data_IF_940226955435
#
_entry.id   IF_940226955435
#
_cell.length_a   1.000
_cell.length_b   1.000
_cell.length_c   1.000
_cell.angle_alpha   90.00
_cell.angle_beta   90.00
_cell.angle_gamma   90.00
#
_symmetry.space_group_name_H-M   'P 1'
#
loop_
_entity.id
_entity.type
_entity.pdbx_description
1 polymer ?
#
# COMPACT_ATOMS: atom_id res chain seq x y z
N UNK A 1 -133.75 2.14 4.16
CA UNK A 1 -132.92 2.85 5.32
C UNK A 1 -132.26 1.80 6.06
N UNK A 2 -131.14 2.02 6.42
CA UNK A 2 -130.10 1.04 6.99
C UNK A 2 -129.06 0.45 6.47
N UNK A 3 -127.87 0.49 5.83
CA UNK A 3 -126.51 -0.21 5.79
C UNK A 3 -126.53 -0.89 7.04
N UNK A 4 -126.05 -1.94 7.20
CA UNK A 4 -125.87 -2.99 8.39
C UNK A 4 -124.57 -2.85 8.78
N UNK A 5 -124.41 -1.87 9.76
CA UNK A 5 -123.04 -1.37 10.48
C UNK A 5 -122.12 -3.06 10.72
N UNK A 6 -121.61 -3.50 10.58
CA UNK A 6 -120.96 -4.48 10.29
C UNK A 6 -119.79 -4.27 11.36
N UNK A 7 -120.01 -4.68 12.85
CA UNK A 7 -118.62 -5.11 13.34
C UNK A 7 -117.21 -5.36 12.91
N UNK A 8 -116.29 -4.88 12.85
CA UNK A 8 -115.15 -5.58 12.40
C UNK A 8 -114.50 -6.11 13.64
N UNK A 9 -113.72 -7.58 12.95
CA UNK A 9 -112.98 -8.40 14.15
C UNK A 9 -112.12 -8.18 14.38
N UNK A 10 -111.42 -8.90 15.53
CA UNK A 10 -109.92 -8.06 15.76
C UNK A 10 -108.73 -8.48 15.29
N UNK A 11 -109.33 -10.02 13.89
CA UNK A 11 -108.11 -9.60 13.36
C UNK A 11 -108.12 -9.26 11.81
N UNK A 12 -109.35 -8.16 11.78
CA UNK A 12 -109.45 -7.90 10.60
C UNK A 12 -108.93 -6.34 10.52
N UNK A 13 -109.23 -5.68 12.17
CA UNK A 13 -108.94 -4.25 12.36
C UNK A 13 -107.30 -4.71 12.40
N UNK A 14 -106.74 -5.67 13.04
CA UNK A 14 -105.06 -5.86 12.68
C UNK A 14 -104.55 -6.05 11.48
N UNK A 15 -105.30 -6.52 10.37
CA UNK A 15 -105.27 -7.08 9.07
C UNK A 15 -105.13 -5.39 8.27
N UNK A 16 -105.93 -4.50 8.87
CA UNK A 16 -106.32 -3.38 8.11
C UNK A 16 -105.35 -2.11 8.67
N UNK A 17 -105.13 -2.21 10.24
CA UNK A 17 -103.99 -1.56 10.41
C UNK A 17 -102.70 -1.88 9.72
N UNK A 18 -102.23 -3.32 9.46
CA UNK A 18 -101.45 -3.35 8.98
C UNK A 18 -100.95 -3.09 7.51
N UNK A 19 -102.04 -3.00 6.85
CA UNK A 19 -101.99 -2.94 5.55
C UNK A 19 -102.39 -0.98 5.43
N UNK A 20 -102.36 -0.51 6.23
CA UNK A 20 -102.49 0.67 6.15
C UNK A 20 -101.00 1.66 6.97
N UNK A 21 -100.47 0.58 7.55
CA UNK A 21 -99.26 0.94 7.51
C UNK A 21 -98.23 1.00 5.99
N UNK A 22 -98.42 -0.04 5.48
CA UNK A 22 -97.89 -0.80 4.48
C UNK A 22 -98.71 0.07 3.33
N UNK A 23 -98.93 0.62 3.26
CA UNK A 23 -99.57 1.70 2.62
C UNK A 23 -98.82 2.82 2.05
N UNK A 24 -97.99 3.23 3.39
CA UNK A 24 -97.29 4.51 3.64
C UNK A 24 -95.42 4.21 3.53
N UNK A 25 -95.63 4.67 1.51
CA UNK A 25 -94.29 4.38 1.19
C UNK A 25 -92.91 4.94 1.78
N UNK A 26 -93.26 5.92 2.32
CA UNK A 26 -91.94 6.32 3.02
C UNK A 26 -91.48 5.58 5.00
N UNK A 27 -92.80 4.99 5.60
CA UNK A 27 -92.28 4.28 6.35
C UNK A 27 -91.78 2.65 6.09
N UNK A 28 -92.25 2.18 5.01
CA UNK A 28 -91.97 1.22 4.77
C UNK A 28 -90.34 0.54 4.23
N UNK A 29 -89.88 2.20 3.66
CA UNK A 29 -88.66 2.31 3.15
C UNK A 29 -87.31 2.88 4.33
N UNK A 30 -88.01 3.63 4.76
CA UNK A 30 -87.19 3.93 6.37
C UNK A 30 -86.78 2.85 7.16
N UNK A 31 -88.10 1.67 8.02
CA UNK A 31 -87.65 0.39 8.46
C UNK A 31 -87.48 -0.45 7.41
N UNK A 32 -86.94 -0.65 6.29
CA UNK A 32 -85.76 -1.41 5.52
C UNK A 32 -84.60 -0.97 5.24
N UNK A 33 -84.53 0.50 5.53
CA UNK A 33 -83.55 0.90 5.26
C UNK A 33 -82.43 0.85 6.98
N UNK A 34 -83.02 0.73 8.27
CA UNK A 34 -82.56 0.46 9.69
C UNK A 34 -82.23 -0.61 9.17
N UNK A 35 -83.16 -1.40 8.80
CA UNK A 35 -82.97 -3.02 8.65
C UNK A 35 -81.40 -3.45 8.44
N UNK A 36 -81.15 -2.77 6.97
CA UNK A 36 -79.64 -3.38 6.40
C UNK A 36 -78.66 -2.57 7.16
N UNK A 37 -78.81 -1.75 8.06
CA UNK A 37 -77.90 -0.74 8.59
C UNK A 37 -77.41 -1.85 10.09
N UNK A 38 -78.56 -2.43 10.51
CA UNK A 38 -78.40 -3.16 11.38
C UNK A 38 -77.64 -4.37 11.32
N UNK A 39 -78.55 -4.62 10.04
CA UNK A 39 -77.78 -6.24 9.84
C UNK A 39 -76.24 -6.52 9.21
N UNK A 40 -76.00 -4.70 9.08
CA UNK A 40 -74.45 -4.75 8.47
C UNK A 40 -73.22 -4.46 9.44
N UNK A 41 -73.95 -4.04 10.73
CA UNK A 41 -73.02 -3.76 12.40
C UNK A 41 -73.36 -5.11 12.50
N UNK A 42 -74.28 -5.99 12.78
CA UNK A 42 -74.26 -7.10 13.30
C UNK A 42 -73.22 -8.43 12.65
N UNK A 43 -72.90 -8.30 11.57
CA UNK A 43 -72.48 -8.89 10.82
C UNK A 43 -70.82 -8.56 11.22
N UNK A 44 -70.61 -7.37 10.94
CA UNK A 44 -69.42 -6.83 11.68
C UNK A 44 -69.23 -6.97 13.02
N UNK A 45 -69.13 -7.18 14.08
CA UNK A 45 -69.36 -7.34 15.67
C UNK A 45 -69.68 -9.03 15.50
N UNK A 46 -69.55 -9.89 14.71
CA UNK A 46 -69.67 -11.13 14.62
C UNK A 46 -68.41 -12.11 14.20
N UNK A 47 -67.49 -10.74 13.31
CA UNK A 47 -66.78 -11.08 12.82
C UNK A 47 -65.26 -11.73 14.04
N UNK A 48 -64.42 -13.00 14.49
CA UNK A 48 -63.48 -13.76 15.39
C UNK A 48 -62.78 -12.09 15.76
N UNK A 49 -62.18 -11.93 16.99
CA UNK A 49 -61.59 -10.82 17.54
C UNK A 49 -59.91 -11.10 17.02
N UNK A 50 -59.27 -9.75 16.49
CA UNK A 50 -58.45 -9.53 16.30
C UNK A 50 -57.34 -9.46 16.87
N UNK A 51 -56.12 -9.85 17.31
CA UNK A 51 -55.34 -8.82 18.33
C UNK A 51 -54.02 -8.47 17.32
N UNK A 52 -53.42 -7.28 17.60
CA UNK A 52 -52.47 -7.27 16.85
C UNK A 52 -50.69 -6.75 17.69
N UNK A 53 -50.13 -7.88 17.48
CA UNK A 53 -48.54 -7.42 17.93
C UNK A 53 -47.88 -6.20 17.26
N UNK A 54 -47.08 -5.40 17.73
CA UNK A 54 -46.76 -4.34 17.00
C UNK A 54 -44.84 -4.78 17.69
N UNK A 55 -44.16 -4.40 16.85
CA UNK A 55 -42.53 -4.56 17.03
C UNK A 55 -41.76 -3.42 16.40
N UNK A 56 -41.19 -2.64 17.08
CA UNK A 56 -39.84 -1.67 16.21
C UNK A 56 -38.47 -2.28 15.95
N UNK A 57 -37.81 -2.15 15.12
CA UNK A 57 -36.86 -2.84 14.60
C UNK A 57 -35.96 -1.18 14.20
N UNK A 58 -34.34 -1.14 14.52
CA UNK A 58 -33.91 -0.38 14.26
C UNK A 58 -32.31 -0.81 13.38
N UNK A 59 -31.85 -0.25 12.53
CA UNK A 59 -31.08 -0.08 11.48
C UNK A 59 -29.93 0.57 12.31
N UNK A 60 -29.15 0.41 13.17
CA UNK A 60 -27.92 1.73 13.01
C UNK A 60 -27.26 1.69 12.25
N UNK A 61 -26.89 3.04 11.99
CA UNK A 61 -25.86 3.83 11.21
C UNK A 61 -24.96 2.70 11.11
N UNK A 62 -24.51 2.69 9.50
CA UNK A 62 -22.76 1.69 9.80
C UNK A 62 -21.86 2.75 9.14
N UNK A 63 -21.60 3.25 10.32
CA UNK A 63 -19.83 3.62 10.09
C UNK A 63 -18.49 2.69 10.83
N UNK A 64 -18.27 1.83 9.96
CA UNK A 64 -17.05 0.79 10.54
C UNK A 64 -16.08 1.51 9.59
N UNK A 65 -15.15 1.66 10.31
CA UNK A 65 -14.09 2.14 9.67
C UNK A 65 -12.45 0.84 9.88
N UNK A 66 -11.79 0.91 9.16
CA UNK A 66 -10.55 -0.46 9.79
C UNK A 66 -9.40 0.46 8.96
N UNK A 67 -8.81 1.08 10.09
CA UNK A 67 -7.19 2.16 9.30
C UNK A 67 -6.33 0.51 9.87
N UNK A 68 -5.46 -0.10 8.74
CA UNK A 68 -4.04 -0.41 9.25
C UNK A 68 -3.08 0.22 8.91
N UNK A 69 -2.17 0.66 9.36
CA UNK A 69 -0.81 1.11 9.20
C UNK A 69 -0.15 0.35 9.01
N UNK A 70 0.70 -0.12 7.44
CA UNK A 70 2.22 -0.53 7.40
C UNK A 70 2.94 0.44 7.11
N UNK A 71 4.07 -0.37 8.27
CA UNK A 71 5.74 0.42 8.14
C UNK A 71 6.00 0.70 6.90
N UNK A 72 6.84 1.48 6.78
CA UNK A 72 7.37 2.01 5.14
C UNK A 72 6.76 1.78 4.22
N UNK A 73 5.05 1.97 3.92
CA UNK A 73 4.45 1.37 2.41
C UNK A 73 3.48 2.33 3.15
N UNK A 74 2.78 3.28 4.17
CA UNK A 74 1.64 4.10 4.15
C UNK A 74 0.32 3.84 5.23
N UNK A 75 -0.45 4.69 5.21
CA UNK A 75 -1.76 3.72 6.16
C UNK A 75 -2.35 3.64 5.01
N UNK A 76 -3.26 2.15 4.91
CA UNK A 76 -4.49 1.85 4.12
C UNK A 76 -5.44 2.02 5.15
N UNK A 77 -6.40 2.54 4.50
CA UNK A 77 -7.57 3.05 5.21
C UNK A 77 -8.36 2.31 4.19
N UNK A 78 -9.43 1.18 5.21
CA UNK A 78 -10.22 0.56 4.34
C UNK A 78 -11.77 0.92 5.05
N UNK A 79 -12.32 2.05 4.10
CA UNK A 79 -13.77 3.11 4.50
C UNK A 79 -14.83 1.97 3.68
N UNK A 80 -15.21 0.65 4.65
CA UNK A 80 -16.19 0.17 3.79
C UNK A 80 -17.32 0.73 4.42
N UNK A 81 -17.47 2.16 2.90
CA UNK A 81 -18.71 2.59 3.21
C UNK A 81 -20.14 1.47 2.51
N UNK A 82 -20.73 1.78 3.73
CA UNK A 82 -21.91 0.61 2.94
C UNK A 82 -22.69 1.22 1.95
N UNK A 83 -22.69 0.10 1.05
CA UNK A 83 -23.27 0.22 -0.51
C UNK A 83 -24.38 1.40 -0.63
N UNK A 84 -25.12 1.35 0.69
CA UNK A 84 -26.67 1.77 0.69
C UNK A 84 -26.63 3.50 1.25
N UNK A 85 -25.13 4.24 1.93
CA UNK A 85 -25.46 5.30 2.38
C UNK A 85 -25.25 6.31 1.33
N UNK A 86 -25.47 6.13 -0.20
CA UNK A 86 -25.44 7.09 -1.35
C UNK A 86 -27.07 7.57 -0.77
N UNK A 87 -26.94 8.74 -1.45
CA UNK A 87 -28.71 9.77 -1.47
C UNK A 87 -29.84 9.18 -2.17
N UNK A 88 -29.39 8.03 -3.16
CA UNK A 88 -30.52 7.22 -4.07
C UNK A 88 -31.28 6.12 -3.33
N UNK A 89 -30.68 5.44 -2.35
CA UNK A 89 -30.76 4.19 -2.37
C UNK A 89 -31.04 3.89 -0.47
N UNK A 90 -32.51 3.71 -0.18
CA UNK A 90 -32.49 3.42 1.37
C UNK A 90 -32.75 1.74 1.92
N UNK A 91 -31.94 1.56 2.47
CA UNK A 91 -31.51 0.13 3.15
C UNK A 91 -32.52 -0.53 3.74
N UNK A 92 -33.49 0.21 3.88
CA UNK A 92 -35.13 0.07 5.07
C UNK A 92 -35.74 -0.46 3.92
N UNK A 93 -35.70 -0.24 2.76
CA UNK A 93 -36.61 -0.33 1.74
C UNK A 93 -36.62 -2.30 1.62
N UNK A 94 -35.23 -2.42 1.37
CA UNK A 94 -34.63 -4.21 1.56
C UNK A 94 -35.02 -4.64 2.34
N UNK A 95 -34.65 -4.26 3.34
CA UNK A 95 -35.00 -4.66 4.59
C UNK A 95 -36.58 -5.16 4.82
N UNK A 96 -37.85 -4.40 4.53
CA UNK A 96 -39.31 -4.64 4.60
C UNK A 96 -39.40 -5.43 3.23
N UNK A 97 -38.92 -5.52 1.99
CA UNK A 97 -38.86 -6.82 1.34
C UNK A 97 -39.00 -7.76 1.48
N UNK A 98 -37.68 -8.09 2.82
CA UNK A 98 -37.09 -9.18 3.02
C UNK A 98 -37.74 -9.62 3.94
N UNK A 99 -38.26 -9.17 5.13
CA UNK A 99 -39.54 -9.02 5.94
C UNK A 99 -41.08 -9.59 5.30
N UNK A 100 -40.99 -9.36 4.30
CA UNK A 100 -42.27 -9.51 3.51
C UNK A 100 -41.70 -10.74 2.44
N UNK A 101 -40.80 -11.19 2.51
CA UNK A 101 -40.44 -12.51 1.48
C UNK A 101 -41.15 -13.57 1.84
N UNK A 102 -41.34 -14.30 0.78
CA UNK A 102 -41.67 -15.78 1.01
C UNK A 102 -40.88 -16.91 1.78
N UNK A 103 -39.90 -16.70 2.13
CA UNK A 103 -38.66 -17.58 2.63
C UNK A 103 -38.63 -17.30 3.86
N UNK A 104 -38.80 -16.00 3.93
CA UNK A 104 -38.54 -15.56 5.87
C UNK A 104 -39.91 -16.21 6.71
N UNK A 105 -41.09 -16.43 5.90
CA UNK A 105 -41.86 -15.96 6.52
C UNK A 105 -42.77 -17.69 6.40
N UNK A 106 -42.05 -18.93 5.38
CA UNK A 106 -41.70 -19.61 5.26
C UNK A 106 -41.56 -20.47 7.07
N UNK A 107 -39.65 -19.69 7.10
CA UNK A 107 -39.47 -20.30 8.00
C UNK A 107 -39.82 -19.97 9.29
N UNK A 108 -40.34 -18.35 9.61
CA UNK A 108 -41.19 -18.27 10.81
C UNK A 108 -42.36 -19.59 10.53
N UNK A 109 -43.19 -19.29 9.93
CA UNK A 109 -43.96 -20.07 9.89
C UNK A 109 -43.69 -21.59 10.39
N UNK A 110 -42.31 -22.52 10.24
CA UNK A 110 -41.71 -23.78 10.30
C UNK A 110 -41.78 -23.17 11.95
N UNK A 111 -41.05 -22.57 11.88
CA UNK A 111 -40.70 -22.40 13.45
C UNK A 111 -41.84 -22.36 14.41
N UNK A 112 -42.60 -21.73 14.26
CA UNK A 112 -44.02 -22.06 15.04
C UNK A 112 -45.22 -23.09 14.70
N UNK A 113 -44.55 -24.60 13.83
CA UNK A 113 -45.36 -25.45 13.17
C UNK A 113 -46.63 -25.22 12.76
N UNK A 114 -46.99 -24.12 11.77
CA UNK A 114 -47.93 -23.66 11.31
C UNK A 114 -47.31 -23.45 10.06
N UNK A 115 -48.72 -23.88 8.38
CA UNK A 115 -48.65 -23.50 7.23
C UNK A 115 -48.73 -21.56 7.25
N UNK A 116 -47.74 -21.33 5.91
CA UNK A 116 -47.82 -20.19 5.77
C UNK A 116 -49.07 -19.41 5.25
N UNK A 117 -50.36 -20.08 5.17
CA UNK A 117 -51.56 -19.12 4.90
C UNK A 117 -52.29 -19.07 6.23
N UNK A 118 -52.03 -20.23 7.37
CA UNK A 118 -52.03 -19.37 8.38
C UNK A 118 -51.39 -18.19 9.30
N UNK A 119 -49.85 -18.41 8.98
CA UNK A 119 -48.98 -17.43 9.16
C UNK A 119 -49.67 -16.02 8.83
N UNK A 120 -49.79 -15.67 7.36
CA UNK A 120 -50.17 -14.59 6.90
C UNK A 120 -49.25 -13.69 6.41
N UNK A 121 -49.45 -12.50 6.20
CA UNK A 121 -48.40 -11.68 6.05
C UNK A 121 -48.52 -10.30 6.92
N UNK A 122 -47.26 -9.46 7.26
CA UNK A 122 -46.98 -8.98 8.39
C UNK A 122 -46.88 -7.72 7.62
N UNK A 123 -47.81 -6.55 8.67
CA UNK A 123 -47.69 -4.98 7.67
C UNK A 123 -46.71 -4.63 8.00
N UNK A 124 -45.44 -4.21 7.05
CA UNK A 124 -44.45 -3.40 7.37
C UNK A 124 -44.68 -1.84 7.08
N UNK A 125 -44.35 -0.78 8.27
CA UNK A 125 -44.33 0.01 7.84
C UNK A 125 -43.17 1.26 8.05
N UNK A 126 -42.13 1.64 7.60
CA UNK A 126 -41.33 2.72 7.21
C UNK A 126 -41.38 3.70 8.05
N UNK A 127 -41.13 4.41 8.71
CA UNK A 127 -41.25 5.74 9.79
C UNK A 127 -40.61 7.21 8.81
N UNK A 128 -40.86 7.76 8.30
CA UNK A 128 -40.06 9.00 7.59
C UNK A 128 -39.37 9.38 8.57
N UNK A 129 -37.53 9.52 7.86
CA UNK A 129 -37.02 10.57 8.66
C UNK A 129 -35.86 9.55 9.59
N UNK A 130 -36.74 8.49 9.88
CA UNK A 130 -36.31 7.46 11.27
C UNK A 130 -35.02 6.27 10.55
N UNK A 131 -34.44 5.64 11.33
CA UNK A 131 -34.09 4.67 11.08
C UNK A 131 -34.98 3.13 11.63
N UNK A 132 -36.22 3.69 11.95
CA UNK A 132 -37.00 2.47 12.20
C UNK A 132 -37.75 1.99 11.39
N UNK A 133 -38.19 0.73 11.47
CA UNK A 133 -38.91 -0.49 11.00
C UNK A 133 -40.06 -0.84 11.58
N UNK A 134 -41.31 -0.67 11.77
CA UNK A 134 -42.04 -0.75 12.43
C UNK A 134 -43.24 -2.44 12.00
N UNK A 135 -42.99 -3.10 12.42
CA UNK A 135 -43.65 -4.60 11.92
C UNK A 135 -45.34 -4.71 12.89
N UNK A 136 -45.96 -5.02 12.10
CA UNK A 136 -47.06 -5.67 12.86
C UNK A 136 -48.20 -6.74 12.12
N UNK A 137 -48.44 -7.64 13.11
CA UNK A 137 -49.22 -9.09 12.55
C UNK A 137 -49.67 -9.22 13.08
N UNK A 138 -50.81 -9.84 12.92
CA UNK A 138 -52.32 -9.87 13.39
C UNK A 138 -51.98 -11.13 13.69
N UNK A 139 -53.31 -11.50 14.82
CA UNK A 139 -54.30 -13.26 14.78
C UNK A 139 -54.89 -13.34 16.14
N UNK A 140 -55.73 -14.58 16.55
CA UNK A 140 -56.64 -14.81 16.98
C UNK A 140 -56.75 -15.15 18.63
N UNK A 141 -55.18 -15.32 18.53
CA UNK A 141 -54.63 -15.03 20.19
C UNK A 141 -53.55 -14.30 20.41
N UNK A 142 -53.72 -13.90 21.01
CA UNK A 142 -52.50 -12.56 21.46
C UNK A 142 -51.61 -13.30 21.98
N UNK A 143 -51.13 -13.93 22.57
CA UNK A 143 -49.95 -14.75 23.01
C UNK A 143 -49.25 -15.45 21.35
N UNK A 144 -50.05 -16.05 20.37
CA UNK A 144 -49.44 -16.66 19.21
C UNK A 144 -49.04 -15.46 18.36
N UNK A 145 -50.04 -14.07 18.81
CA UNK A 145 -49.53 -12.68 17.58
C UNK A 145 -48.11 -12.32 18.00
N UNK A 146 -48.10 -12.44 19.27
CA UNK A 146 -46.54 -12.20 19.53
C UNK A 146 -45.31 -13.16 19.40
N UNK A 147 -45.93 -14.04 19.42
CA UNK A 147 -45.53 -15.10 18.82
C UNK A 147 -44.78 -15.55 17.28
N UNK A 148 -45.87 -14.67 17.04
CA UNK A 148 -45.77 -15.00 15.30
C UNK A 148 -44.81 -13.79 14.97
N UNK A 149 -44.61 -12.62 15.63
CA UNK A 149 -43.78 -10.95 15.62
C UNK A 149 -42.02 -11.90 15.68
N UNK A 150 -42.39 -12.31 17.07
CA UNK A 150 -41.11 -12.76 17.26
C UNK A 150 -40.19 -13.63 16.26
N UNK A 151 -40.85 -15.07 15.95
CA UNK A 151 -40.63 -15.87 14.73
C UNK A 151 -40.47 -15.43 13.65
N UNK A 152 -40.52 -13.74 13.25
CA UNK A 152 -40.55 -13.20 12.03
C UNK A 152 -38.96 -12.83 11.88
N UNK A 153 -38.83 -12.20 13.30
CA UNK A 153 -37.81 -11.74 13.63
C UNK A 153 -36.49 -12.28 13.32
N UNK A 154 -36.30 -13.60 14.22
CA UNK A 154 -35.72 -14.72 13.99
C UNK A 154 -35.15 -14.97 13.03
N UNK A 155 -36.55 -15.65 12.08
CA UNK A 155 -36.34 -15.82 10.75
C UNK A 155 -35.45 -15.14 9.53
N UNK A 156 -35.46 -14.22 9.91
CA UNK A 156 -35.08 -12.77 9.17
C UNK A 156 -33.74 -12.39 9.34
N UNK A 157 -33.35 -13.12 10.95
CA UNK A 157 -31.85 -12.49 11.56
C UNK A 157 -31.15 -13.50 11.14
N UNK A 158 -31.71 -14.89 10.89
CA UNK A 158 -31.12 -16.27 10.61
C UNK A 158 -31.06 -15.92 8.79
N UNK A 159 -31.92 -15.22 8.21
CA UNK A 159 -31.37 -15.03 6.98
C UNK A 159 -30.13 -14.31 6.48
N UNK A 160 -30.33 -13.17 7.21
CA UNK A 160 -29.18 -12.17 7.42
C UNK A 160 -28.04 -12.70 7.94
N UNK A 161 -27.94 -14.10 8.61
CA UNK A 161 -26.56 -14.43 8.76
C UNK A 161 -26.43 -15.54 7.93
N UNK A 162 -26.95 -16.31 6.99
CA UNK A 162 -26.70 -16.76 5.65
C UNK A 162 -26.07 -15.92 4.83
N UNK A 163 -26.84 -14.87 4.45
CA UNK A 163 -26.31 -13.97 3.31
C UNK A 163 -25.11 -13.22 3.59
N UNK A 164 -24.91 -12.79 5.23
CA UNK A 164 -23.22 -12.63 5.44
C UNK A 164 -22.40 -14.05 5.03
N UNK A 165 -22.80 -14.78 5.61
CA UNK A 165 -21.83 -15.81 5.49
C UNK A 165 -21.64 -16.33 3.71
N UNK A 166 -22.53 -16.51 3.05
CA UNK A 166 -22.51 -16.37 1.92
C UNK A 166 -21.73 -15.27 0.63
N UNK A 167 -21.62 -13.96 1.26
CA UNK A 167 -20.68 -12.71 0.87
C UNK A 167 -20.14 -12.74 1.33
N UNK A 168 -19.49 -13.37 2.64
CA UNK A 168 -17.94 -13.89 3.03
C UNK A 168 -17.45 -14.26 1.93
N UNK A 169 -17.75 -15.82 1.96
CA UNK A 169 -17.46 -16.71 1.15
C UNK A 169 -17.25 -16.26 -0.34
N UNK A 170 -18.19 -15.64 -0.67
CA UNK A 170 -18.14 -15.10 -2.75
C UNK A 170 -16.89 -14.06 -2.41
N UNK A 171 -16.92 -13.13 -1.42
CA UNK A 171 -15.80 -12.09 -1.23
C UNK A 171 -14.57 -12.69 -1.31
N UNK A 172 -14.30 -13.65 -0.13
CA UNK A 172 -12.76 -14.60 -0.18
C UNK A 172 -12.42 -14.93 -1.54
N UNK A 173 -13.11 -15.86 -1.95
CA UNK A 173 -12.82 -16.34 -3.09
C UNK A 173 -12.80 -15.46 -4.09
N UNK A 174 -12.92 -14.70 -4.36
CA UNK A 174 -12.44 -13.14 -5.22
C UNK A 174 -10.97 -13.09 -5.64
N UNK A 175 -11.25 -12.31 -3.81
CA UNK A 175 -10.24 -11.91 -3.16
C UNK A 175 -8.38 -12.92 -3.61
N UNK A 176 -8.99 -14.11 -2.89
CA UNK A 176 -8.24 -14.90 -3.15
C UNK A 176 -7.52 -15.03 -5.00
N UNK A 177 -8.38 -14.82 -5.54
CA UNK A 177 -8.03 -15.23 -7.10
C UNK A 177 -7.58 -14.09 -7.41
N UNK A 178 -7.18 -12.56 -6.86
CA UNK A 178 -6.81 -11.67 -7.34
C UNK A 178 -5.81 -11.49 -6.72
N UNK A 179 -5.49 -11.81 -5.05
CA UNK A 179 -4.04 -12.43 -4.70
C UNK A 179 -3.28 -13.65 -5.13
N UNK A 180 -4.09 -14.25 -5.79
CA UNK A 180 -3.26 -15.27 -6.82
C UNK A 180 -2.37 -14.95 -8.20
N UNK A 181 -2.95 -13.70 -8.28
CA UNK A 181 -2.66 -12.93 -9.49
C UNK A 181 -1.59 -12.18 -8.95
N UNK A 182 -1.45 -11.32 -8.28
CA UNK A 182 -0.79 -10.66 -7.83
C UNK A 182 1.01 -11.37 -7.37
N UNK A 183 0.58 -12.66 -6.76
CA UNK A 183 1.84 -13.79 -6.43
C UNK A 183 2.58 -14.19 -7.33
N UNK A 184 1.68 -14.74 -8.90
CA UNK A 184 2.00 -14.57 -10.20
C UNK A 184 3.24 -13.50 -10.22
N UNK A 185 2.53 -12.15 -10.35
CA UNK A 185 3.42 -11.14 -10.57
C UNK A 185 4.42 -10.84 -9.94
N UNK A 186 4.41 -11.28 -9.23
CA UNK A 186 5.70 -10.95 -7.62
C UNK A 186 6.80 -11.72 -8.12
N UNK A 187 6.32 -13.35 -8.73
CA UNK A 187 7.28 -13.73 -8.87
C UNK A 187 7.70 -13.87 -10.48
N UNK A 188 7.26 -12.99 -10.86
CA UNK A 188 7.71 -13.02 -12.43
C UNK A 188 8.69 -11.69 -12.29
N UNK A 189 8.16 -10.63 -11.49
CA UNK A 189 9.76 -9.86 -11.19
C UNK A 189 10.90 -10.13 -10.46
N UNK A 190 10.74 -10.74 -9.68
CA UNK A 190 11.48 -11.34 -8.60
C UNK A 190 12.68 -12.39 -9.79
N UNK A 191 11.57 -13.45 -10.69
CA UNK A 191 12.34 -14.25 -11.48
C UNK A 191 13.45 -13.16 -12.41
N UNK A 192 12.53 -12.03 -12.95
CA UNK A 192 13.24 -11.13 -13.85
C UNK A 192 14.66 -10.52 -13.11
N UNK A 193 14.52 -10.40 -11.69
CA UNK A 193 15.77 -9.61 -10.84
C UNK A 193 16.60 -10.81 -11.35
N UNK A 194 16.39 -12.22 -10.54
CA UNK A 194 17.39 -13.55 -10.95
C UNK A 194 18.26 -13.07 -12.12
N UNK A 195 17.48 -13.66 -13.10
CA UNK A 195 17.61 -13.47 -14.60
C UNK A 195 18.39 -12.50 -15.00
N UNK A 196 18.06 -11.07 -14.84
CA UNK A 196 18.93 -9.80 -15.11
C UNK A 196 20.52 -9.85 -14.02
N UNK A 197 20.43 -10.41 -13.09
CA UNK A 197 21.63 -10.75 -11.88
C UNK A 197 22.35 -11.80 -12.67
N UNK A 198 22.08 -12.57 -13.23
CA UNK A 198 22.60 -13.53 -13.92
C UNK A 198 23.54 -13.28 -15.27
N UNK A 199 22.57 -12.57 -15.96
CA UNK A 199 23.42 -12.28 -17.39
C UNK A 199 23.98 -10.52 -17.14
N UNK A 200 23.72 -9.64 -16.28
CA UNK A 200 24.40 -8.82 -15.77
C UNK A 200 25.62 -9.12 -15.13
N UNK A 201 27.09 -7.68 -14.87
CA UNK A 201 28.01 -8.29 -14.03
C UNK A 201 27.96 -7.80 -12.83
N UNK A 202 26.73 -7.19 -12.86
CA UNK A 202 26.45 -6.30 -11.59
C UNK A 202 25.62 -7.34 -10.83
N UNK A 203 25.56 -7.52 -9.51
CA UNK A 203 24.43 -8.24 -8.88
C UNK A 203 23.26 -7.16 -7.58
N UNK A 204 24.26 -6.19 -7.72
CA UNK A 204 23.87 -5.23 -6.26
C UNK A 204 24.28 -3.86 -6.69
N UNK A 205 23.41 -3.08 -6.29
CA UNK A 205 23.80 -1.57 -6.37
C UNK A 205 24.56 -1.16 -5.63
N UNK A 206 25.38 -1.81 -4.30
CA UNK A 206 26.06 -2.19 -3.44
C UNK A 206 27.90 -2.09 -4.08
N UNK A 207 27.56 -2.27 -4.97
CA UNK A 207 28.48 -3.31 -5.93
C UNK A 207 29.45 -1.77 -6.99
N UNK A 208 28.37 -1.05 -7.49
CA UNK A 208 28.82 0.21 -8.23
C UNK A 208 29.39 0.99 -6.76
N UNK A 209 28.89 1.22 -5.49
CA UNK A 209 28.75 2.23 -4.63
C UNK A 209 30.32 1.89 -3.89
N UNK A 210 30.83 0.49 -3.61
CA UNK A 210 32.08 0.11 -3.38
C UNK A 210 32.92 0.09 -4.63
N UNK A 211 32.54 0.19 -5.81
CA UNK A 211 33.90 0.27 -7.09
C UNK A 211 33.99 1.61 -7.22
N UNK A 212 32.99 2.74 -7.14
CA UNK A 212 33.45 4.76 -6.63
C UNK A 212 34.10 4.74 -5.77
N UNK A 213 34.07 3.84 -4.43
CA UNK A 213 34.56 4.24 -3.41
C UNK A 213 36.35 3.49 -3.49
N UNK A 214 36.73 2.45 -4.53
CA UNK A 214 37.61 2.31 -5.00
C UNK A 214 38.65 2.86 -6.18
N UNK A 215 37.87 3.38 -6.72
CA UNK A 215 38.34 4.14 -7.86
C UNK A 215 38.60 5.58 -7.22
N UNK A 216 37.62 6.06 -6.63
CA UNK A 216 38.37 7.19 -5.54
C UNK A 216 39.52 7.31 -4.67
N UNK A 217 39.35 5.88 -4.02
CA UNK A 217 40.79 5.82 -3.24
C UNK A 217 42.09 5.50 -4.31
N UNK A 218 41.62 5.04 -5.42
CA UNK A 218 43.10 4.86 -6.46
C UNK A 218 43.46 5.85 -6.68
N UNK A 219 42.98 6.78 -7.39
CA UNK A 219 42.94 8.48 -7.80
C UNK A 219 43.77 8.97 -6.63
N UNK A 220 43.37 9.02 -5.18
CA UNK A 220 43.69 9.57 -4.15
C UNK A 220 45.45 9.45 -4.03
N UNK A 221 45.71 8.08 -4.34
CA UNK A 221 46.57 7.26 -4.02
C UNK A 221 47.65 7.68 -5.49
N UNK A 222 46.86 7.76 -6.06
CA UNK A 222 47.68 8.30 -7.61
C UNK A 222 48.35 9.49 -7.45
N UNK A 223 47.54 10.65 -6.97
CA UNK A 223 47.86 12.24 -6.89
C UNK A 223 49.05 12.29 -5.70
N UNK A 224 48.42 11.08 -4.68
CA UNK A 224 49.86 11.68 -3.38
C UNK A 224 51.59 10.88 -4.21
N UNK A 225 51.60 9.77 -4.91
CA UNK A 225 52.30 9.10 -5.15
C UNK A 225 52.99 10.24 -6.57
N UNK A 226 52.42 11.17 -7.40
CA UNK A 226 52.81 11.56 -8.03
C UNK A 226 53.69 12.68 -7.70
N UNK A 227 52.58 13.72 -6.34
CA UNK A 227 53.67 14.64 -5.34
C UNK A 227 54.75 14.22 -5.11
N UNK A 228 54.86 13.00 -4.50
CA UNK A 228 55.55 12.02 -3.87
C UNK A 228 57.52 12.02 -4.68
N UNK A 229 56.83 11.64 -6.21
CA UNK A 229 57.65 11.64 -7.46
C UNK A 229 58.19 12.91 -7.91
N UNK A 230 57.00 13.97 -8.10
CA UNK A 230 58.03 15.28 -8.36
C UNK A 230 58.42 15.91 -7.19
N UNK A 231 58.53 15.43 -5.33
CA UNK A 231 59.51 15.81 -4.81
C UNK A 231 60.64 15.36 -5.03
N UNK A 232 60.61 14.24 -5.51
CA UNK A 232 61.81 13.02 -5.30
C UNK A 232 62.81 13.59 -6.50
N UNK A 233 61.89 13.91 -7.51
CA UNK A 233 62.75 14.81 -8.95
C UNK A 233 63.12 16.04 -8.72
N UNK A 234 62.44 16.72 -7.76
CA UNK A 234 63.31 17.94 -7.70
C UNK A 234 64.45 17.81 -6.44
N UNK A 235 64.27 17.51 -5.61
CA UNK A 235 65.39 16.98 -4.88
C UNK A 235 66.78 15.65 -5.73
N UNK A 236 66.46 15.05 -6.60
CA UNK A 236 67.76 14.49 -7.42
C UNK A 236 68.07 15.67 -8.29
N UNK A 237 67.04 16.42 -8.61
CA UNK A 237 67.64 17.45 -9.65
C UNK A 237 68.61 18.53 -9.19
N UNK A 238 68.03 18.89 -7.72
CA UNK A 238 69.25 19.83 -6.69
C UNK A 238 70.44 19.09 -6.62
N UNK A 239 70.59 17.78 -6.07
CA UNK A 239 71.50 17.37 -5.92
C UNK A 239 72.82 16.81 -7.14
N UNK A 240 71.84 15.86 -8.12
CA UNK A 240 72.81 16.12 -9.07
C UNK A 240 73.35 17.81 -9.85
N UNK A 241 72.91 18.62 -9.64
CA UNK A 241 73.84 20.09 -10.08
C UNK A 241 74.50 20.30 -9.14
N UNK A 242 74.29 20.34 -7.57
CA UNK A 242 75.50 19.74 -6.41
C UNK A 242 76.51 19.57 -6.74
N UNK A 243 76.47 18.47 -6.91
CA UNK A 243 77.39 17.32 -7.28
C UNK A 243 78.54 16.93 -8.62
N UNK A 244 77.31 18.02 -9.57
CA UNK A 244 77.79 17.86 -10.55
C UNK A 244 77.76 16.84 -11.64
N UNK A 245 76.81 15.65 -11.13
CA UNK A 245 77.06 14.44 -11.70
C UNK A 245 75.49 13.61 -12.03
N UNK A 246 75.55 13.29 -12.96
CA UNK A 246 73.86 12.74 -13.09
C UNK A 246 73.92 11.41 -12.45
N UNK A 247 72.42 10.73 -11.85
CA UNK A 247 72.43 9.88 -10.88
C UNK A 247 72.75 8.28 -11.79
N UNK A 248 72.54 8.52 -13.08
CA UNK A 248 73.13 6.96 -13.88
C UNK A 248 74.77 7.59 -13.84
N UNK A 249 75.41 8.32 -13.61
CA UNK A 249 77.07 8.40 -13.61
C UNK A 249 77.24 8.41 -12.35
N UNK A 250 76.68 8.78 -11.22
CA UNK A 250 76.81 8.50 -9.92
C UNK A 250 77.22 7.14 -9.53
N UNK A 251 75.50 6.01 -10.13
CA UNK A 251 75.79 4.42 -9.79
C UNK A 251 77.15 4.11 -10.52
N UNK A 252 77.51 4.08 -11.47
CA UNK A 252 78.53 3.83 -12.39
C UNK A 252 80.02 4.23 -11.76
N UNK A 253 80.20 5.45 -11.27
CA UNK A 253 81.15 6.18 -10.39
C UNK A 253 81.23 5.15 -9.19
N UNK A 254 80.05 4.97 -8.48
CA UNK A 254 80.23 4.31 -7.22
C UNK A 254 80.45 2.95 -7.33
N UNK A 255 80.50 2.13 -8.56
CA UNK A 255 80.33 0.64 -9.14
C UNK A 255 82.04 0.38 -9.62
N UNK A 256 82.42 1.48 -9.85
CA UNK A 256 83.49 2.00 -10.07
C UNK A 256 84.83 1.88 -8.79
N UNK A 257 84.18 2.55 -8.33
CA UNK A 257 85.15 3.27 -6.76
C UNK A 257 85.03 1.38 -5.66
N UNK A 258 83.73 0.49 -5.87
CA UNK A 258 83.92 -0.81 -5.51
C UNK A 258 85.11 -1.99 -6.26
N UNK A 259 85.34 -1.81 -7.50
CA UNK A 259 86.19 -2.60 -8.31
C UNK A 259 87.44 -2.14 -7.43
N UNK A 260 88.25 -3.41 -7.52
CA UNK A 260 88.95 -3.98 -6.34
C UNK A 260 90.72 -3.31 -7.28
N UNK A 261 91.05 -4.05 -8.79
CA UNK A 261 92.04 -3.26 -9.54
C UNK A 261 91.61 -1.78 -10.13
N UNK A 262 90.63 -1.26 -10.18
CA UNK A 262 90.33 -0.03 -10.53
C UNK A 262 90.94 0.92 -9.31
N UNK A 263 90.94 0.49 -7.47
CA UNK A 263 91.50 1.31 -6.67
C UNK A 263 92.38 1.04 -6.73
N UNK A 264 93.41 0.16 -7.00
CA UNK A 264 94.70 -0.07 -6.47
C UNK A 264 95.63 0.88 -7.97
N UNK A 265 94.90 0.77 -9.35
CA UNK A 265 95.39 2.14 -9.97
C UNK A 265 95.03 3.51 -9.44
N UNK A 266 94.28 3.58 -8.71
CA UNK A 266 94.27 5.07 -8.24
C UNK A 266 95.12 5.69 -7.16
N UNK A 267 95.18 4.50 -6.29
CA UNK A 267 96.34 4.92 -5.43
C UNK A 267 97.18 4.61 -6.02
N UNK A 268 97.74 4.02 -6.81
CA UNK A 268 99.37 3.94 -7.56
C UNK A 268 99.42 5.37 -8.57
N UNK A 269 98.14 5.83 -8.72
CA UNK A 269 98.16 7.36 -9.84
C UNK A 269 98.24 8.16 -8.64
N UNK A 270 97.82 8.28 -7.58
CA UNK A 270 98.34 9.29 -6.18
C UNK A 270 99.76 9.05 -5.74
N UNK A 271 100.40 7.81 -6.06
CA UNK A 271 101.78 7.60 -5.55
C UNK A 271 102.79 7.96 -6.50
N UNK A 272 102.36 7.69 -8.00
CA UNK A 272 103.59 8.18 -8.85
C UNK A 272 103.31 9.70 -8.81
N UNK A 273 102.33 10.50 -8.91
CA UNK A 273 102.02 11.92 -9.23
C UNK A 273 102.93 12.62 -7.54
N UNK A 274 102.88 11.80 -6.70
CA UNK A 274 103.92 12.43 -5.70
C UNK A 274 105.10 12.36 -5.65
N UNK A 275 105.47 11.05 -5.69
CA UNK A 275 106.73 10.78 -6.00
C UNK A 275 107.43 11.57 -7.52
N UNK A 276 106.58 12.14 -8.66
CA UNK A 276 107.00 12.12 -9.48
C UNK A 276 107.03 13.79 -9.35
N UNK A 277 106.63 14.95 -8.04
CA UNK A 277 106.55 15.84 -7.69
C UNK A 277 107.69 16.08 -6.72
N UNK A 278 107.92 14.90 -5.89
CA UNK A 278 108.81 15.27 -5.14
C UNK A 278 110.26 14.69 -6.17
N UNK A 279 110.30 14.08 -7.24
CA UNK A 279 111.72 13.81 -8.48
C UNK A 279 111.96 14.73 -8.65
N UNK A 280 110.78 15.52 -9.78
CA UNK A 280 110.94 16.61 -10.11
C UNK A 280 111.58 18.28 -9.83
N UNK A 281 111.05 17.99 -8.13
CA UNK A 281 111.69 19.09 -7.69
C UNK A 281 113.57 19.25 -7.12
N UNK A 282 113.99 18.08 -7.20
CA UNK A 282 114.99 17.35 -6.72
C UNK A 282 115.50 17.48 -7.89
N UNK A 283 115.26 17.14 -8.95
CA UNK A 283 116.03 16.62 -10.05
C UNK A 283 115.33 16.92 -11.21
N UNK A 284 116.47 17.16 -12.28
CA UNK A 284 115.84 17.73 -14.08
C UNK A 284 115.36 16.81 -14.62
N UNK A 285 114.56 17.35 -15.53
CA UNK A 285 113.09 16.65 -16.33
C UNK A 285 113.60 15.09 -16.89
N UNK A 286 115.11 15.44 -17.42
CA UNK A 286 115.85 14.10 -17.92
C UNK A 286 116.43 13.17 -16.85
N UNK A 287 116.02 13.44 -15.72
CA UNK A 287 116.99 12.34 -14.79
C UNK A 287 115.55 11.24 -14.80
N UNK A 288 117.12 10.01 -15.03
CA UNK A 288 116.22 8.72 -15.08
C UNK A 288 115.52 8.26 -14.06
N UNK A 289 115.18 8.61 -12.85
CA UNK A 289 114.21 8.61 -11.68
C UNK A 289 113.26 9.28 -12.46
N UNK A 290 112.67 10.70 -12.80
CA UNK A 290 111.94 11.63 -13.04
C UNK A 290 111.04 10.92 -14.30
N UNK A 291 111.97 10.06 -15.59
CA UNK A 291 111.37 9.45 -16.49
C UNK A 291 110.55 8.31 -16.44
N UNK A 292 111.52 7.33 -15.20
CA UNK A 292 110.84 6.23 -14.85
C UNK A 292 109.24 6.37 -13.87
N UNK A 293 109.40 7.85 -13.47
CA UNK A 293 107.61 7.76 -12.77
C UNK A 293 106.89 8.59 -13.84
N UNK A 294 107.22 9.45 -14.66
CA UNK A 294 106.69 9.72 -16.44
C UNK A 294 105.72 8.42 -16.74
N UNK A 295 106.65 7.61 -16.86
CA UNK A 295 106.05 6.53 -17.91
C UNK A 295 105.04 5.83 -17.24
N UNK A 296 105.07 5.16 -15.67
CA UNK A 296 104.56 4.61 -14.55
C UNK A 296 103.42 5.37 -14.30
N UNK A 297 103.06 6.95 -14.09
CA UNK A 297 102.28 7.51 -14.70
C UNK A 297 101.31 7.29 -15.63
N UNK A 298 101.99 7.71 -16.98
CA UNK A 298 101.45 7.13 -18.04
C UNK A 298 100.68 5.79 -18.34
N UNK A 299 101.67 4.89 -17.71
CA UNK A 299 101.09 3.65 -17.92
C UNK A 299 99.87 3.39 -16.84
N UNK A 300 100.00 4.15 -15.38
CA UNK A 300 99.02 3.69 -14.87
C UNK A 300 97.48 4.58 -15.19
N UNK A 301 97.52 5.72 -15.85
CA UNK A 301 96.33 6.55 -16.59
C UNK A 301 95.90 5.66 -18.07
N UNK A 302 96.66 4.94 -18.51
CA UNK A 302 95.69 4.44 -19.55
C UNK A 302 95.50 3.08 -18.98
N UNK A 303 95.97 2.31 -18.05
CA UNK A 303 95.58 0.80 -17.44
C UNK A 303 93.53 1.71 -16.70
N UNK A 304 94.12 2.38 -15.64
CA UNK A 304 92.66 3.00 -15.37
C UNK A 304 91.92 3.49 -16.33
N UNK A 305 92.36 4.05 -17.72
CA UNK A 305 91.14 4.25 -18.95
C UNK A 305 90.47 2.53 -19.01
N UNK A 306 91.30 2.27 -19.64
CA UNK A 306 91.69 0.49 -20.05
C UNK A 306 90.25 -0.03 -19.11
N UNK A 307 90.59 0.13 -17.64
CA UNK A 307 89.60 -0.61 -16.77
C UNK A 307 88.11 -0.26 -16.95
N UNK A 308 88.17 1.29 -16.57
CA UNK A 308 87.07 2.05 -16.50
C UNK A 308 85.85 1.56 -18.07
N UNK A 309 86.87 1.98 -19.59
CA UNK A 309 85.91 1.81 -20.20
C UNK A 309 85.36 -0.26 -19.99
N UNK A 310 86.08 -0.64 -19.87
CA UNK A 310 85.77 -2.73 -20.09
C UNK A 310 85.27 -2.52 -18.70
N UNK A 311 84.66 -1.73 -17.77
CA UNK A 311 83.65 -2.13 -16.95
C UNK A 311 82.36 -1.53 -17.12
N UNK A 312 82.52 -0.40 -17.96
CA UNK A 312 81.35 1.03 -18.14
C UNK A 312 80.64 1.67 -19.63
N UNK A 313 81.73 1.29 -20.51
CA UNK A 313 81.90 1.58 -21.89
C UNK A 313 82.49 2.83 -21.69
N UNK A 314 82.17 3.21 -23.22
CA UNK A 314 83.03 4.17 -23.97
C UNK A 314 83.20 6.12 -22.52
N UNK A 315 82.13 6.40 -22.47
CA UNK A 315 81.73 7.09 -21.24
C UNK A 315 82.32 7.72 -20.09
N UNK A 316 83.05 6.14 -20.25
CA UNK A 316 84.23 6.27 -18.80
C UNK A 316 85.16 7.64 -18.39
N UNK A 317 85.61 8.16 -19.42
CA UNK A 317 86.79 8.84 -19.32
C UNK A 317 86.02 10.68 -18.26
N UNK A 318 84.36 10.34 -18.21
CA UNK A 318 83.91 11.75 -17.75
C UNK A 318 83.70 11.68 -16.26
N UNK A 319 83.77 10.13 -15.53
CA UNK A 319 83.91 9.48 -14.69
C UNK A 319 85.09 10.24 -13.55
N UNK A 320 86.17 10.42 -14.57
CA UNK A 320 87.02 10.90 -13.72
C UNK A 320 87.23 12.02 -13.04
N UNK A 321 86.85 12.95 -13.54
CA UNK A 321 87.01 14.12 -13.68
C UNK A 321 86.05 14.72 -12.19
N UNK A 322 84.83 13.68 -11.69
CA UNK A 322 84.10 14.17 -11.04
C UNK A 322 84.65 12.84 -9.86
N UNK A 323 85.29 11.40 -9.71
CA UNK A 323 85.52 10.83 -8.74
C UNK A 323 86.11 11.14 -7.85
N UNK A 324 86.75 12.32 -7.27
CA UNK A 324 86.90 12.53 -5.84
C UNK A 324 86.51 12.84 -4.86
N UNK A 325 85.96 11.53 -4.33
CA UNK A 325 84.95 10.75 -3.40
C UNK A 325 85.75 10.35 -2.27
N UNK A 326 87.23 10.41 -2.01
CA UNK A 326 88.24 9.96 -0.84
C UNK A 326 88.18 11.28 0.01
N UNK A 327 88.29 12.57 -0.35
CA UNK A 327 88.55 14.11 -0.34
C UNK A 327 87.74 14.58 0.59
N UNK A 328 85.98 13.72 0.83
CA UNK A 328 85.27 13.93 1.91
C UNK A 328 84.50 13.35 2.47
N UNK A 329 84.41 12.50 3.48
CA UNK A 329 83.27 11.42 3.33
C UNK A 329 81.76 11.83 3.49
N UNK A 330 81.67 13.04 4.00
CA UNK A 330 80.14 13.45 3.05
C UNK A 330 79.73 13.64 2.01
N UNK A 331 80.68 13.06 1.41
CA UNK A 331 80.65 13.22 -0.82
C UNK A 331 79.77 12.14 -0.59
N UNK A 332 80.64 10.70 -0.62
CA UNK A 332 79.94 9.79 -0.63
C UNK A 332 78.77 9.39 -0.20
N UNK A 333 78.44 9.82 0.89
CA UNK A 333 77.12 9.78 1.37
C UNK A 333 75.85 10.80 0.26
N UNK A 334 76.75 11.61 0.03
CA UNK A 334 75.16 12.74 -0.50
C UNK A 334 75.06 11.65 -2.37
N UNK A 335 76.39 10.65 -2.82
CA UNK A 335 76.17 9.98 -3.75
C UNK A 335 75.32 8.81 -3.45
N UNK A 336 75.13 8.36 -2.57
CA UNK A 336 74.44 7.72 -2.30
C UNK A 336 73.03 7.52 -1.93
N UNK A 337 72.88 8.74 -1.53
CA UNK A 337 71.68 9.16 -1.31
C UNK A 337 70.62 9.34 -2.75
N UNK A 338 71.70 10.07 -3.44
CA UNK A 338 71.40 10.33 -5.02
C UNK A 338 71.07 9.11 -5.61
N UNK A 339 71.43 7.93 -5.79
CA UNK A 339 71.33 6.88 -6.44
C UNK A 339 69.90 6.13 -5.48
N UNK A 340 70.09 6.01 -4.09
CA UNK A 340 68.49 5.91 -3.32
C UNK A 340 67.49 6.68 -3.75
N UNK A 341 67.17 7.95 -4.03
CA UNK A 341 66.25 8.61 -4.22
C UNK A 341 65.98 8.26 -5.56
N UNK A 342 67.40 8.22 -6.49
CA UNK A 342 66.71 7.94 -8.02
C UNK A 342 66.00 6.73 -8.17
N UNK A 343 67.14 5.53 -7.76
CA UNK A 343 66.08 4.46 -7.04
C UNK A 343 64.51 4.48 -6.76
N UNK A 344 64.30 5.18 -5.66
CA UNK A 344 62.90 5.42 -5.04
C UNK A 344 62.06 6.09 -6.71
N UNK A 345 62.50 7.14 -7.22
CA UNK A 345 61.41 7.85 -7.81
C UNK A 345 61.26 6.75 -9.01
N UNK A 346 62.03 6.16 -9.30
CA UNK A 346 62.17 4.76 -10.62
C UNK A 346 60.81 3.78 -10.11
N UNK A 347 60.89 3.34 -8.70
CA UNK A 347 59.66 2.50 -8.19
C UNK A 347 58.49 3.31 -8.14
N UNK A 348 58.35 4.69 -8.11
CA UNK A 348 57.54 5.45 -7.72
C UNK A 348 56.38 5.84 -9.23
N UNK A 349 57.65 5.53 -9.95
CA UNK A 349 57.03 5.86 -11.46
C UNK A 349 56.35 4.86 -12.18
N UNK A 350 57.00 3.68 -11.62
CA UNK A 350 56.59 2.23 -12.01
C UNK A 350 55.04 2.56 -11.27
N UNK A 351 54.80 2.57 -10.14
CA UNK A 351 53.62 2.21 -9.10
C UNK A 351 52.70 3.22 -9.89
N UNK A 352 52.92 4.23 -10.41
CA UNK A 352 52.14 4.80 -11.10
C UNK A 352 51.65 4.53 -12.56
N UNK A 353 52.20 3.91 -13.12
CA UNK A 353 51.64 3.21 -14.11
C UNK A 353 50.90 1.90 -13.77
N UNK A 354 50.92 1.16 -12.86
CA UNK A 354 50.56 0.24 -12.47
C UNK A 354 48.73 0.60 -11.97
N UNK A 355 49.02 1.84 -11.31
CA UNK A 355 47.71 2.57 -10.43
C UNK A 355 46.75 3.10 -11.70
N UNK A 356 47.73 3.61 -12.99
CA UNK A 356 46.80 4.16 -14.11
C UNK A 356 46.04 2.95 -14.63
N UNK A 357 46.90 1.71 -14.98
CA UNK A 357 46.43 0.63 -15.79
C UNK A 357 44.86 0.04 -14.26
N UNK A 358 44.68 0.01 -13.55
CA UNK A 358 43.75 -0.03 -12.67
C UNK A 358 42.83 1.18 -12.44
N UNK A 359 42.87 2.57 -12.27
CA UNK A 359 42.01 3.63 -12.90
C UNK A 359 41.32 2.91 -14.28
N UNK A 360 41.99 3.38 -15.35
CA UNK A 360 41.45 2.95 -16.41
C UNK A 360 40.51 1.46 -16.62
N UNK A 361 40.60 0.30 -15.83
CA UNK A 361 40.06 -0.80 -15.59
C UNK A 361 38.81 -0.67 -15.30
N UNK A 362 39.38 -0.45 -13.72
CA UNK A 362 37.80 0.25 -12.94
C UNK A 362 37.45 1.28 -13.46
N UNK A 363 37.55 2.42 -14.12
CA UNK A 363 36.67 3.19 -14.98
C UNK A 363 36.20 3.02 -15.96
N UNK A 364 36.36 2.16 -16.37
CA UNK A 364 35.56 0.75 -17.82
C UNK A 364 34.47 0.05 -17.09
N UNK A 365 35.12 -0.39 -16.17
CA UNK A 365 34.20 -1.36 -14.89
C UNK A 365 32.46 -0.43 -14.70
N UNK A 366 32.94 0.82 -14.26
CA UNK A 366 32.16 1.50 -13.71
C UNK A 366 30.78 2.01 -15.07
N UNK A 367 31.16 2.28 -16.25
CA UNK A 367 30.45 2.40 -17.32
C UNK A 367 29.59 1.21 -17.82
N UNK A 368 30.24 0.44 -17.57
CA UNK A 368 28.84 -1.30 -17.34
C UNK A 368 28.12 -0.86 -16.49
N UNK A 369 28.55 -0.27 -15.47
CA UNK A 369 27.87 -0.78 -14.14
C UNK A 369 26.52 0.70 -13.89
N UNK A 370 26.79 1.35 -14.55
CA UNK A 370 26.25 2.62 -14.22
C UNK A 370 24.82 2.62 -15.50
N UNK A 371 24.95 1.51 -16.69
CA UNK A 371 23.74 1.46 -17.18
C UNK A 371 23.31 0.30 -16.85
N UNK A 372 23.93 -1.12 -16.14
CA UNK A 372 23.13 -2.19 -15.84
C UNK A 372 22.66 -1.83 -14.33
N UNK A 373 22.84 -0.68 -13.38
CA UNK A 373 22.42 -0.43 -12.65
C UNK A 373 21.08 0.31 -12.77
N UNK A 374 20.49 1.24 -13.19
CA UNK A 374 19.37 1.88 -13.92
C UNK A 374 18.31 0.83 -14.24
N UNK A 375 18.63 -0.45 -14.98
CA UNK A 375 17.82 -1.71 -15.54
C UNK A 375 17.62 -2.20 -14.02
N UNK A 376 18.38 -2.70 -13.51
CA UNK A 376 18.42 -3.25 -11.99
C UNK A 376 17.48 -2.38 -10.52
N UNK A 377 17.39 -0.89 -10.39
CA UNK A 377 17.17 -0.74 -10.02
C UNK A 377 15.16 -0.70 -10.69
N UNK A 378 15.50 -0.07 -12.07
CA UNK A 378 13.65 -0.44 -12.15
C UNK A 378 13.41 -1.64 -11.93
N UNK A 379 13.48 -3.00 -12.13
CA UNK A 379 13.25 -3.74 -11.98
C UNK A 379 13.19 -4.23 -9.87
N UNK A 380 13.82 -3.76 -9.29
CA UNK A 380 14.00 -3.56 -8.33
C UNK A 380 12.33 -3.13 -7.23
N UNK A 381 12.68 -1.81 -8.18
CA UNK A 381 10.64 -0.81 -8.10
C UNK A 381 10.02 -1.30 -8.61
N UNK A 382 10.35 -2.40 -9.51
CA UNK A 382 8.93 -3.17 -10.43
C UNK A 382 8.35 -4.06 -9.23
N UNK A 383 9.44 -4.77 -8.88
CA UNK A 383 8.99 -5.83 -6.92
C UNK A 383 8.69 -5.43 -6.26
N UNK A 384 9.47 -4.52 -5.84
CA UNK A 384 8.74 -3.64 -3.98
C UNK A 384 7.27 -3.41 -4.59
N UNK A 385 6.78 -2.80 -5.64
CA UNK A 385 5.95 -2.37 -6.40
C UNK A 385 4.57 -3.57 -6.05
N UNK A 386 4.98 -4.69 -6.41
CA UNK A 386 4.18 -5.83 -6.77
C UNK A 386 4.28 -6.43 -5.18
N UNK A 387 4.94 -6.45 -4.68
CA UNK A 387 5.06 -6.84 -2.83
C UNK A 387 4.28 -5.76 -2.17
N UNK A 388 4.35 -4.43 -2.66
CA UNK A 388 3.59 -3.77 -1.84
C UNK A 388 2.16 -3.85 -2.14
N UNK A 389 2.16 -3.83 -3.12
CA UNK A 389 0.36 -4.53 -3.68
C UNK A 389 -0.30 -5.77 -3.36
N UNK A 390 0.51 -7.00 -3.59
CA UNK A 390 0.21 -8.16 -2.58
C UNK A 390 0.54 -7.81 -0.82
N UNK A 391 0.85 -7.04 -0.98
CA UNK A 391 1.26 -7.31 0.62
C UNK A 391 -0.22 -6.04 1.67
N UNK A 392 -0.39 -5.44 0.75
CA UNK A 392 -1.80 -4.20 0.87
C UNK A 392 -2.99 -5.05 0.54
N UNK A 393 -3.17 -5.79 -0.52
CA UNK A 393 -4.24 -6.65 -0.96
C UNK A 393 -4.17 -7.57 0.03
N UNK A 394 -3.38 -8.48 0.92
CA UNK A 394 -3.60 -9.31 1.90
C UNK A 394 -4.00 -8.81 3.23
N UNK A 395 -3.62 -7.94 2.95
CA UNK A 395 -4.06 -6.91 4.59
C UNK A 395 -5.41 -6.81 4.31
N UNK A 396 -6.03 -5.86 3.16
CA UNK A 396 -7.28 -5.77 2.87
C UNK A 396 -8.44 -7.44 2.94
N UNK A 397 -7.54 -8.36 2.64
CA UNK A 397 -8.15 -9.26 3.00
C UNK A 397 -8.74 -9.92 4.16
N UNK A 398 -8.14 -9.82 5.21
CA UNK A 398 -7.67 -10.01 7.14
C UNK A 398 -8.73 -8.93 7.57
N UNK A 399 -8.44 -7.84 7.08
CA UNK A 399 -9.20 -6.44 7.31
C UNK A 399 -11.12 -7.05 7.44
N UNK A 400 -11.29 -7.02 5.59
CA UNK A 400 -12.21 -7.28 5.43
C UNK A 400 -13.08 -9.22 6.03
N UNK A 401 -12.20 -9.64 6.58
CA UNK A 401 -12.81 -10.56 7.46
C UNK A 401 -13.36 -10.10 8.71
N UNK A 402 -12.93 -9.00 9.29
CA UNK A 402 -13.46 -8.85 10.45
C UNK A 402 -14.96 -7.77 10.42
N UNK A 403 -15.02 -7.16 9.06
CA UNK A 403 -16.50 -6.71 8.57
C UNK A 403 -17.46 -7.33 7.69
N UNK A 404 -18.15 -8.08 8.40
CA UNK A 404 -19.16 -8.93 7.95
C UNK A 404 -20.46 -8.06 8.07
N UNK A 405 -20.41 -7.07 8.53
CA UNK A 405 -21.59 -6.44 8.82
C UNK A 405 -21.35 -5.25 7.92
N UNK A 406 -20.68 -5.03 6.70
CA UNK A 406 -20.95 -3.89 5.92
C UNK A 406 -21.60 -4.04 4.65
N UNK A 407 -22.15 -4.92 4.16
CA UNK A 407 -23.29 -5.16 3.39
C UNK A 407 -24.59 -5.59 3.59
N UNK A 408 -24.99 -6.21 5.25
CA UNK A 408 -26.02 -6.72 5.84
C UNK A 408 -25.71 -6.23 7.19
N UNK A 409 -26.26 -4.62 7.56
CA UNK A 409 -25.93 -4.47 8.98
C UNK A 409 -27.03 -5.35 10.01
N UNK A 410 -26.38 -5.09 11.25
CA UNK A 410 -27.31 -5.81 12.26
C UNK A 410 -28.49 -5.21 12.20
N UNK A 411 -29.36 -5.74 12.63
CA UNK A 411 -30.95 -5.47 12.69
C UNK A 411 -31.17 -5.60 14.48
N UNK A 412 -31.13 -4.06 14.88
CA UNK A 412 -31.66 -4.30 16.36
C UNK A 412 -33.01 -4.08 17.27
N UNK A 413 -33.71 -5.13 17.71
CA UNK A 413 -34.26 -4.92 18.22
C UNK A 413 -34.78 -3.42 19.24
N UNK A 414 -35.84 -2.77 18.56
CA UNK A 414 -35.44 -1.61 19.45
C UNK A 414 -36.94 -1.51 20.81
N UNK A 415 -37.49 -2.52 20.15
CA UNK A 415 -39.19 -2.67 21.35
C UNK A 415 -39.27 -4.51 20.97
N UNK A 416 -39.61 -5.05 22.19
CA UNK A 416 -40.00 -6.37 21.95
C UNK A 416 -41.49 -6.49 21.35
N UNK A 417 -41.97 -7.62 20.79
CA UNK A 417 -43.07 -7.45 20.01
C UNK A 417 -44.24 -7.44 21.52
N UNK A 418 -45.12 -6.56 21.23
CA UNK A 418 -46.32 -6.22 21.85
C UNK A 418 -47.24 -7.26 22.32
N UNK A 419 -47.74 -7.50 23.98
CA UNK A 419 -48.82 -8.71 24.46
C UNK A 419 -49.95 -7.61 23.86
N UNK A 420 -50.98 -8.07 23.08
CA UNK A 420 -51.88 -7.26 22.79
C UNK A 420 -53.42 -7.20 23.92
N UNK A 421 -53.28 -6.34 24.83
CA UNK A 421 -54.14 -6.30 26.10
C UNK A 421 -55.78 -6.29 25.39
N UNK A 422 -55.91 -5.63 24.11
CA UNK A 422 -57.49 -5.23 23.67
C UNK A 422 -57.09 -5.42 22.05
N UNK A 423 -58.60 -6.02 21.90
CA UNK A 423 -58.74 -6.74 20.56
C UNK A 423 -58.76 -5.57 19.42
N UNK A 424 -58.01 -5.51 18.11
CA UNK A 424 -57.77 -4.42 17.11
C UNK A 424 -58.73 -4.34 16.48
N UNK A 425 -59.78 -5.16 15.83
CA UNK A 425 -60.96 -5.26 15.38
C UNK A 425 -61.65 -6.43 15.65
N UNK A 426 -63.09 -6.32 15.81
CA UNK A 426 -64.30 -4.94 15.52
C UNK A 426 -63.74 -4.59 16.63
N UNK A 427 -64.09 -3.27 16.20
CA UNK A 427 -63.85 -1.87 17.74
C UNK A 427 -65.41 -1.31 17.74
N UNK A 428 -65.74 -1.89 19.01
CA UNK A 428 -67.16 -1.94 19.48
C UNK A 428 -67.45 -0.27 19.51
N UNK A 429 -66.90 0.60 19.39
CA UNK A 429 -66.72 1.83 19.66
C UNK A 429 -67.02 2.65 18.06
N UNK A 430 -65.78 1.95 17.32
CA UNK A 430 -66.17 2.25 15.79
C UNK A 430 -68.03 2.05 15.14
N UNK A 431 -68.62 0.81 15.23
CA UNK A 431 -69.13 0.13 14.94
C UNK A 431 -70.83 0.70 15.71
N UNK A 432 -70.54 1.69 17.02
CA UNK A 432 -71.69 2.31 17.73
C UNK A 432 -71.87 3.78 17.02
N UNK A 433 -70.76 4.34 16.62
CA UNK A 433 -70.54 5.83 15.84
C UNK A 433 -71.23 5.44 14.86
N UNK A 434 -70.58 4.11 13.70
CA UNK A 434 -71.40 4.44 12.81
C UNK A 434 -72.68 3.73 12.74
N UNK A 435 -73.71 2.87 13.76
CA UNK A 435 -74.90 3.09 13.73
C UNK A 435 -75.76 4.52 13.61
N UNK A 436 -75.27 5.02 15.03
CA UNK A 436 -75.80 6.10 14.77
C UNK A 436 -75.84 7.15 13.86
N UNK A 437 -74.70 7.49 13.26
CA UNK A 437 -74.61 8.35 12.10
C UNK A 437 -75.14 7.47 10.86
N UNK A 438 -75.42 6.28 10.41
CA UNK A 438 -76.17 5.36 9.68
C UNK A 438 -77.81 5.86 9.97
N UNK A 439 -78.39 5.99 10.94
CA UNK A 439 -79.22 6.14 11.93
C UNK A 439 -80.00 7.63 11.14
N UNK A 440 -78.98 8.40 11.49
CA UNK A 440 -79.02 10.42 11.54
C UNK A 440 -79.09 10.25 10.19
N UNK A 441 -78.42 9.72 9.19
CA UNK A 441 -78.29 10.42 7.63
C UNK A 441 -79.96 9.52 7.05
N UNK A 442 -80.48 8.45 7.56
CA UNK A 442 -81.81 7.82 7.36
C UNK A 442 -83.00 8.63 7.74
N UNK A 443 -83.03 8.91 9.02
CA UNK A 443 -83.53 10.10 9.28
C UNK A 443 -83.69 11.30 8.50
N UNK A 444 -82.38 11.80 8.26
CA UNK A 444 -82.38 13.12 7.63
C UNK A 444 -82.96 12.87 6.22
N UNK A 445 -82.76 11.96 5.60
CA UNK A 445 -82.73 11.36 4.18
C UNK A 445 -84.56 11.39 3.89
N UNK A 446 -85.02 10.61 4.77
CA UNK A 446 -87.06 10.57 5.27
C UNK A 446 -87.04 11.50 4.96
N UNK A 447 -86.59 12.52 6.04
CA UNK A 447 -87.41 13.88 6.48
C UNK A 447 -87.48 14.65 4.77
N UNK A 448 -86.28 14.26 4.46
CA UNK A 448 -86.41 15.63 2.75
C UNK A 448 -87.28 15.05 1.98
N UNK A 449 -87.57 13.57 2.20
CA UNK A 449 -88.40 12.95 0.99
C UNK A 449 -89.67 13.43 1.43
N UNK A 450 -90.05 13.20 2.56
CA UNK A 450 -91.49 13.91 3.14
C UNK A 450 -91.77 15.32 2.76
N UNK A 451 -90.83 16.31 3.17
CA UNK A 451 -90.94 17.72 2.58
C UNK A 451 -90.81 18.37 1.09
N UNK A 452 -90.24 17.00 0.20
CA UNK A 452 -90.28 16.92 -1.39
C UNK A 452 -91.51 17.67 -1.65
N UNK A 453 -92.81 17.93 -1.39
CA UNK A 453 -94.20 18.77 -2.14
C UNK A 453 -93.92 20.16 -1.77
N UNK A 454 -93.33 20.32 -0.33
CA UNK A 454 -92.89 21.80 -0.13
C UNK A 454 -91.88 22.54 -0.86
N UNK A 455 -90.92 21.25 -0.99
CA UNK A 455 -89.77 21.95 -1.15
C UNK A 455 -89.77 22.23 -3.10
N UNK A 456 -90.62 21.59 -3.93
CA UNK A 456 -90.68 21.37 -5.00
C UNK A 456 -91.67 22.62 -5.36
N UNK A 457 -92.73 23.09 -4.10
CA UNK A 457 -93.41 24.28 -4.35
C UNK A 457 -92.48 25.60 -4.21
N UNK A 458 -91.87 25.36 -3.33
CA UNK A 458 -90.64 26.63 -3.16
C UNK A 458 -90.02 27.08 -3.94
N UNK A 459 -89.29 26.10 -4.72
CA UNK A 459 -88.55 25.67 -5.99
C UNK A 459 -89.18 26.28 -7.31
N UNK A 460 -90.66 25.74 -7.67
CA UNK A 460 -91.42 26.70 -8.55
C UNK A 460 -91.74 27.90 -8.81
N UNK A 461 -92.19 28.23 -7.34
CA UNK A 461 -92.62 29.40 -7.29
C UNK A 461 -91.85 31.03 -7.70
N UNK A 462 -90.58 30.23 -7.93
CA UNK A 462 -89.39 31.45 -8.43
C UNK A 462 -89.10 31.06 -9.73
N UNK A 463 -89.64 31.90 -10.68
CA UNK A 463 -89.23 32.07 -11.70
C UNK A 463 -90.43 32.85 -12.36
#
# INVERSE_FOLDING_TARGET
MKYPIKTLTKYELFRSTVYLRLKRPYLVTGIMAYSIVTLMILLYLAKEPQFTSQMELVLPGTGSSSSVTLDNIGQIVSQTNAPFSGAGFNPRVNYKEMLSSRGVRQRAAKTLHMTLKVFGEAKVKLTEQTSIITLSISHNSPVLAEAKALALYQSLQKELDILRADEVARRDQSIKHVLDQYRVKMNITRNAIVDFQQRSMLVSVDQMEQLIKTLSGVKERQMYIHAESQKLKQYITHLSHELGVSPKLAGQAFALQSDVEFRAYISELQLSITLLSENSSRWGVNHPKVIAQQKRLDFTRTAINNRSTEVFGIEANQIFNTLNMDLTPKRSQLFADLIEAYASQKGQESMLLDLHRSENHLSDQLKIYSREVVELERLQREFNMAEAIFTSAAARLEAGKADIFASYPVLQMLTTPSYPDKQSSPKNLLAAIAAVSGFIFITFGLFILCQRKHIIQVLLKKN
#
